data_IF_378249385147
#
_entry.id   IF_378249385147
#
_cell.length_a   1.000
_cell.length_b   1.000
_cell.length_c   1.000
_cell.angle_alpha   90.00
_cell.angle_beta   90.00
_cell.angle_gamma   90.00
#
_symmetry.space_group_name_H-M   'P 1'
#
loop_
_entity.id
_entity.type
_entity.pdbx_description
1 polymer ?
#
# COMPACT_ATOMS: atom_id res chain seq x y z
N UNK A 1 -3.72 -14.10 -8.79
CA UNK A 1 -4.86 -13.41 -8.12
C UNK A 1 -4.63 -13.40 -6.82
N UNK A 2 -4.40 -12.67 -5.89
CA UNK A 2 -4.31 -12.71 -4.38
C UNK A 2 -5.68 -11.96 -3.92
N UNK A 3 -6.70 -12.43 -3.00
CA UNK A 3 -7.58 -12.49 -2.32
C UNK A 3 -7.04 -11.61 -1.82
N UNK A 4 -7.12 -9.73 -1.82
CA UNK A 4 -7.54 -8.82 -0.33
C UNK A 4 -8.68 -8.92 0.25
N UNK A 5 -8.89 -8.94 1.68
CA UNK A 5 -9.87 -8.65 2.25
C UNK A 5 -9.84 -7.46 3.32
N UNK A 6 -9.94 -6.66 2.68
CA UNK A 6 -9.90 -5.11 3.42
C UNK A 6 -10.84 -4.32 4.91
N UNK A 7 -10.52 -4.26 5.92
CA UNK A 7 -11.17 -4.43 6.88
C UNK A 7 -12.22 -3.01 7.04
N UNK A 8 -12.88 -2.82 7.47
CA UNK A 8 -13.40 -1.34 7.88
C UNK A 8 -12.32 -0.98 8.75
N UNK A 9 -11.75 0.41 9.15
CA UNK A 9 -10.95 1.46 9.74
C UNK A 9 -11.61 2.05 10.76
N UNK A 10 -12.32 1.41 11.97
CA UNK A 10 -12.66 1.74 12.90
C UNK A 10 -11.96 1.60 13.94
N UNK A 11 -10.07 1.08 14.11
CA UNK A 11 -9.50 0.92 15.25
C UNK A 11 -7.89 1.15 14.68
N UNK A 12 -7.12 1.58 15.61
CA UNK A 12 -5.66 1.77 14.84
C UNK A 12 -5.37 -0.17 14.18
N UNK A 13 -5.86 -0.53 15.25
CA UNK A 13 -5.75 -2.25 14.96
C UNK A 13 -6.20 -2.53 13.31
N UNK A 14 -7.34 -2.01 12.92
CA UNK A 14 -7.50 -2.35 11.52
C UNK A 14 -6.98 -1.77 10.65
N UNK A 15 -6.41 -0.51 11.33
CA UNK A 15 -5.60 0.32 10.21
C UNK A 15 -4.62 -0.26 9.81
N UNK A 16 -3.90 -0.45 10.74
CA UNK A 16 -2.86 -1.97 9.95
C UNK A 16 -2.98 -2.93 9.44
N UNK A 17 -4.18 -3.69 9.79
CA UNK A 17 -4.59 -4.59 8.74
C UNK A 17 -5.21 -4.17 7.71
N UNK A 18 -6.02 -3.00 7.64
CA UNK A 18 -5.96 -2.45 5.88
C UNK A 18 -4.79 -2.16 5.25
N UNK A 19 -3.85 -1.52 5.90
CA UNK A 19 -2.14 -1.32 5.66
C UNK A 19 -1.46 -2.74 5.19
N UNK A 20 -1.70 -3.84 6.05
CA UNK A 20 -1.14 -4.99 5.66
C UNK A 20 -1.66 -5.37 4.29
N UNK A 21 -2.77 -5.65 4.14
CA UNK A 21 -3.81 -5.50 2.34
C UNK A 21 -3.45 -4.79 1.70
N UNK A 22 -3.23 -3.35 1.45
CA UNK A 22 -2.58 -2.71 0.46
C UNK A 22 -1.34 -3.31 0.38
N UNK A 23 -0.52 -3.43 1.49
CA UNK A 23 1.02 -3.50 0.85
C UNK A 23 1.24 -5.27 0.01
N UNK A 24 0.09 -6.32 0.67
CA UNK A 24 -0.15 -7.57 -0.05
C UNK A 24 -0.47 -7.77 -1.70
N UNK A 25 -1.87 -6.70 -1.47
CA UNK A 25 -1.84 -6.49 -3.19
C UNK A 25 -1.14 -5.87 -4.02
N UNK A 26 -0.08 -4.75 -3.61
CA UNK A 26 0.43 -4.25 -4.33
C UNK A 26 1.60 -4.56 -4.64
N UNK A 27 1.81 -5.68 -3.58
CA UNK A 27 2.83 -6.81 -3.91
C UNK A 27 2.69 -7.87 -5.72
N UNK A 28 1.68 -8.39 -5.15
CA UNK A 28 0.92 -9.12 -6.08
C UNK A 28 0.61 -8.62 -7.46
N UNK A 29 0.09 -7.43 -7.98
CA UNK A 29 0.30 -6.53 -8.58
C UNK A 29 1.61 -6.50 -9.12
N UNK A 30 2.70 -5.97 -8.52
CA UNK A 30 3.72 -6.17 -8.98
C UNK A 30 4.59 -7.66 -9.48
N UNK A 31 4.46 -8.37 -8.92
CA UNK A 31 5.04 -10.01 -8.69
C UNK A 31 4.06 -10.07 -10.54
N UNK A 32 3.01 -9.60 -10.68
CA UNK A 32 2.10 -10.46 -11.52
C UNK A 32 2.54 -9.71 -12.63
N UNK A 33 2.41 -8.29 -13.10
CA UNK A 33 3.20 -7.82 -14.08
C UNK A 33 4.46 -7.76 -14.49
N UNK A 34 5.65 -8.00 -13.14
CA UNK A 34 6.87 -8.75 -13.70
C UNK A 34 7.27 -9.86 -14.66
N UNK A 35 5.61 -10.88 -14.32
CA UNK A 35 5.99 -12.08 -14.73
C UNK A 35 5.52 -11.90 -16.35
N UNK A 36 4.73 -10.84 -16.71
CA UNK A 36 4.25 -10.74 -18.20
C UNK A 36 5.55 -10.43 -19.10
N UNK A 37 5.35 -11.50 -20.31
CA UNK A 37 6.57 -11.55 -21.13
C UNK A 37 6.42 -10.14 -22.45
N UNK A 38 5.67 -9.68 -22.31
CA UNK A 38 5.52 -8.07 -22.93
C UNK A 38 6.01 -7.19 -22.07
N UNK A 39 6.45 -7.16 -20.95
CA UNK A 39 6.53 -6.10 -19.60
C UNK A 39 7.85 -6.65 -19.05
N UNK A 40 9.02 -7.29 -20.06
CA UNK A 40 10.15 -8.06 -19.74
C UNK A 40 11.05 -6.52 -19.43
N UNK A 41 11.42 -5.99 -20.28
CA UNK A 41 11.91 -4.61 -20.22
C UNK A 41 11.69 -3.43 -19.12
N UNK A 42 10.57 -3.38 -18.15
CA UNK A 42 10.20 -3.30 -16.61
C UNK A 42 9.97 -3.83 -15.66
N UNK A 43 10.55 -5.71 -15.87
CA UNK A 43 10.24 -6.65 -15.02
C UNK A 43 11.65 -6.12 -13.51
N UNK A 44 12.39 -5.75 -13.83
CA UNK A 44 13.38 -5.27 -12.85
C UNK A 44 12.93 -4.25 -11.94
N UNK A 45 12.20 -3.03 -12.64
CA UNK A 45 11.67 -1.85 -11.86
C UNK A 45 10.74 -2.68 -10.57
N UNK A 46 9.04 -3.26 -11.65
CA UNK A 46 8.51 -4.16 -11.01
C UNK A 46 8.41 -4.82 -9.72
N UNK A 47 9.67 -5.96 -9.92
CA UNK A 47 10.25 -6.45 -8.94
C UNK A 47 10.57 -6.16 -7.71
N UNK A 48 11.61 -4.90 -7.88
CA UNK A 48 12.16 -4.07 -7.39
C UNK A 48 10.74 -3.45 -6.17
N UNK A 49 9.99 -3.22 -6.63
CA UNK A 49 8.73 -2.62 -5.98
C UNK A 49 7.89 -3.20 -5.01
N UNK A 50 7.97 -4.71 -5.72
CA UNK A 50 7.17 -5.91 -4.97
C UNK A 50 8.46 -6.39 -3.80
N UNK A 51 9.26 -6.10 -4.18
CA UNK A 51 10.21 -6.47 -2.80
C UNK A 51 10.10 -5.30 -1.64
N UNK A 52 9.96 -4.03 -2.33
CA UNK A 52 9.66 -3.19 -0.95
C UNK A 52 8.55 -3.17 -0.03
N UNK A 53 7.27 -3.44 -1.29
CA UNK A 53 6.37 -3.95 -0.31
C UNK A 53 6.45 -4.59 0.38
N UNK A 54 6.98 -5.91 -0.03
CA UNK A 54 6.97 -6.98 1.30
C UNK A 54 7.87 -7.05 2.55
N UNK A 55 8.81 -5.66 2.34
CA UNK A 55 9.70 -5.39 3.50
C UNK A 55 8.35 -4.68 4.26
N UNK A 56 7.76 -3.66 3.75
CA UNK A 56 7.13 -2.63 4.57
C UNK A 56 5.92 -3.25 5.13
N UNK A 57 5.38 -4.72 4.38
CA UNK A 57 4.47 -5.57 5.01
C UNK A 57 5.15 -6.14 6.31
N UNK A 58 6.42 -6.67 6.17
CA UNK A 58 6.84 -7.00 7.29
C UNK A 58 7.14 -6.42 8.61
N UNK A 59 7.64 -5.08 8.34
CA UNK A 59 7.63 -4.03 9.38
C UNK A 59 6.08 -3.56 9.94
N UNK A 60 4.95 -3.81 9.44
CA UNK A 60 4.19 -3.27 9.74
C UNK A 60 3.40 -4.71 10.51
N UNK A 61 3.48 -5.63 10.19
CA UNK A 61 3.25 -6.93 10.98
C UNK A 61 4.36 -6.86 12.57
N UNK A 62 5.47 -6.74 12.42
CA UNK A 62 6.31 -6.71 13.51
C UNK A 62 5.71 -5.27 14.22
N UNK A 63 5.69 -4.14 13.69
CA UNK A 63 5.17 -3.46 14.83
C UNK A 63 4.01 -3.62 15.26
N UNK A 64 2.84 -4.34 14.50
CA UNK A 64 1.25 -4.97 15.05
C UNK A 64 1.78 -5.82 16.11
N UNK A 65 2.97 -7.07 15.84
CA UNK A 65 2.97 -8.06 17.24
C UNK A 65 4.06 -7.05 18.25
N UNK A 66 4.81 -6.47 18.21
CA UNK A 66 5.12 -5.94 19.57
C UNK A 66 5.32 -4.11 19.92
N UNK A 67 4.86 -3.69 19.27
CA UNK A 67 3.63 -2.39 19.28
C UNK A 67 2.78 -2.10 19.91
N UNK A 68 1.43 -2.63 19.05
CA UNK A 68 0.08 -2.47 19.65
C UNK A 68 -0.46 -4.28 20.63
N UNK A 69 0.09 -4.36 21.02
CA UNK A 69 0.24 -5.24 22.67
C UNK A 69 -0.81 -4.25 23.12
N UNK A 70 -1.88 -4.28 23.42
CA UNK A 70 -2.79 -3.24 24.67
C UNK A 70 -2.79 -2.04 24.14
N UNK A 71 -4.73 -1.55 24.24
CA UNK A 71 -5.20 -0.80 24.26
C UNK A 71 -5.09 0.83 23.50
N UNK A 72 -5.05 1.03 21.87
CA UNK A 72 -5.70 1.88 21.39
C UNK A 72 -6.61 1.45 20.75
N UNK A 73 -7.99 1.64 21.72
CA UNK A 73 -9.31 1.25 20.95
C UNK A 73 -10.21 2.53 20.75
N UNK A 74 -9.18 3.72 21.22
CA UNK A 74 -9.60 4.97 19.90
C UNK A 74 -10.36 4.78 19.06
N UNK A 75 -11.67 4.78 19.25
CA UNK A 75 -12.12 4.78 17.88
C UNK A 75 -12.15 5.55 16.69
N UNK A 76 -11.88 5.47 15.64
CA UNK A 76 -11.62 5.92 14.41
C UNK A 76 -12.95 6.38 13.94
N UNK A 77 -13.20 7.84 13.75
CA UNK A 77 -14.62 7.80 13.44
C UNK A 77 -14.51 8.86 12.00
N UNK A 78 -15.63 8.20 11.30
CA UNK A 78 -15.38 9.56 9.96
C UNK A 78 -14.52 9.11 8.70
N UNK A 79 -13.91 7.58 9.14
CA UNK A 79 -13.46 7.57 8.23
C UNK A 79 -14.10 7.01 6.66
N UNK A 80 -13.94 7.10 5.70
CA UNK A 80 -14.42 6.01 4.48
C UNK A 80 -13.16 5.69 3.97
N UNK A 81 -13.44 4.01 4.27
CA UNK A 81 -11.82 3.49 3.98
C UNK A 81 -12.35 3.41 2.73
N UNK A 82 -13.32 2.96 1.99
CA UNK A 82 -13.72 2.63 0.37
C UNK A 82 -13.14 3.50 -1.12
N UNK A 83 -12.62 4.81 0.19
CA UNK A 83 -11.88 5.80 -1.28
C UNK A 83 -10.60 5.10 -0.87
N UNK A 84 -9.73 4.31 -0.02
CA UNK A 84 -8.43 3.83 -0.58
C UNK A 84 -8.35 2.25 -1.13
N UNK A 85 -9.43 2.02 -1.23
CA UNK A 85 -9.46 0.25 -1.82
C UNK A 85 -8.94 0.50 -3.06
N UNK A 86 -7.71 -0.16 -3.58
CA UNK A 86 -7.23 -0.08 -4.69
C UNK A 86 -8.02 -1.30 -6.31
N UNK A 87 -8.23 -0.69 -7.15
CA UNK A 87 -8.20 -2.47 -8.26
C UNK A 87 -7.05 -3.03 -8.17
N UNK A 88 -7.33 -4.14 -7.53
CA UNK A 88 -6.28 -5.00 -8.16
C UNK A 88 -5.74 -6.11 -9.19
N UNK A 89 -6.99 -6.60 -9.84
CA UNK A 89 -7.22 -7.06 -10.62
C UNK A 89 -6.79 -6.55 -11.92
N UNK A 90 -4.92 -7.23 -12.35
CA UNK A 90 -3.91 -6.57 -13.20
C UNK A 90 -4.82 -6.76 -14.79
N UNK A 91 -4.42 -5.99 -15.71
CA UNK A 91 -5.12 -5.98 -16.78
C UNK A 91 -3.86 -6.88 -17.74
N UNK A 92 -4.66 -8.14 -18.01
CA UNK A 92 -3.82 -8.82 -19.14
C UNK A 92 -3.89 -8.53 -20.25
N UNK A 93 -2.22 -8.60 -20.40
CA UNK A 93 -1.64 -8.50 -21.97
C UNK A 93 -1.88 -6.57 -22.54
N UNK A 94 -2.09 -6.21 -21.36
CA UNK A 94 -1.86 -4.35 -21.92
C UNK A 94 -0.70 -4.18 -22.05
N UNK A 95 -0.52 -2.77 -22.63
CA UNK A 95 1.15 -2.60 -23.05
C UNK A 95 1.98 -1.73 -22.00
N UNK A 96 3.35 -1.57 -22.07
CA UNK A 96 3.59 -0.88 -20.62
C UNK A 96 3.03 0.03 -19.98
N UNK A 97 2.76 1.18 -21.10
CA UNK A 97 2.73 2.49 -20.51
C UNK A 97 0.90 2.12 -19.65
N UNK A 98 0.16 1.42 -19.73
CA UNK A 98 -1.12 0.96 -19.31
C UNK A 98 -0.39 0.18 -18.57
N UNK A 99 0.06 -0.70 -18.14
CA UNK A 99 0.37 -1.78 -17.21
C UNK A 99 1.25 -0.49 -15.91
N UNK A 100 1.98 -0.23 -16.09
CA UNK A 100 2.61 0.75 -15.49
C UNK A 100 1.63 2.32 -14.69
N UNK A 101 1.06 2.83 -15.48
CA UNK A 101 -0.55 3.17 -14.99
C UNK A 101 -1.49 3.28 -14.19
N UNK A 102 -1.24 1.37 -13.98
CA UNK A 102 -2.25 0.72 -12.97
C UNK A 102 -1.80 0.17 -11.84
N UNK A 103 -0.16 0.01 -11.96
CA UNK A 103 0.78 -0.20 -10.74
C UNK A 103 0.77 1.69 -10.16
N UNK A 104 0.54 2.80 -10.53
CA UNK A 104 0.70 3.81 -10.34
C UNK A 104 -0.46 4.62 -9.49
N UNK A 105 -1.45 3.72 -9.80
CA UNK A 105 -2.95 3.97 -9.35
C UNK A 105 -2.95 3.51 -7.95
N UNK A 106 -2.45 1.61 -8.10
CA UNK A 106 -2.52 1.11 -6.47
C UNK A 106 -1.14 2.10 -5.74
N UNK A 107 -0.38 2.35 -6.10
CA UNK A 107 0.56 3.82 -5.03
C UNK A 107 -0.42 4.77 -4.72
N UNK A 108 -1.07 5.48 -6.19
CA UNK A 108 -1.79 6.45 -5.31
C UNK A 108 -2.56 6.03 -4.25
N UNK A 109 -2.98 5.45 -4.18
CA UNK A 109 -4.12 4.82 -3.41
C UNK A 109 -3.98 4.47 -1.93
N UNK A 110 -2.55 3.95 -1.98
CA UNK A 110 -1.60 3.61 -0.90
C UNK A 110 -0.96 4.82 -0.47
N UNK A 111 -0.63 5.48 -1.05
CA UNK A 111 0.15 7.54 -0.72
C UNK A 111 -1.20 8.00 -0.02
N UNK A 112 -2.39 8.15 -0.50
CA UNK A 112 -3.80 8.44 -0.26
C UNK A 112 -4.20 8.11 1.32
N UNK A 113 -3.75 6.85 1.76
CA UNK A 113 -4.46 6.03 2.63
C UNK A 113 -3.44 6.28 3.69
N UNK A 114 -1.94 6.15 3.54
CA UNK A 114 -0.82 6.52 4.84
C UNK A 114 -0.77 7.90 5.09
N UNK A 115 -1.05 9.20 4.02
CA UNK A 115 -1.07 10.09 3.88
C UNK A 115 -1.87 10.57 5.23
N UNK A 116 -3.09 9.78 5.18
CA UNK A 116 -4.88 10.52 5.88
C UNK A 116 -4.15 9.83 7.11
N UNK A 117 -3.89 8.55 6.99
CA UNK A 117 -3.56 8.22 8.44
C UNK A 117 -2.35 8.84 9.47
N UNK A 118 -1.36 9.54 8.69
CA UNK A 118 -0.46 10.31 9.15
C UNK A 118 -1.09 11.44 9.97
N UNK A 119 -1.63 11.94 9.63
CA UNK A 119 -2.03 13.44 9.69
C UNK A 119 -3.58 13.05 10.78
N UNK A 120 -4.18 11.63 11.07
CA UNK A 120 -4.91 11.26 11.99
C UNK A 120 -4.49 11.02 13.24
N UNK A 121 -3.05 10.71 13.32
CA UNK A 121 -1.95 9.08 14.26
C UNK A 121 -0.96 10.70 14.52
N UNK A 122 -1.05 11.74 14.33
CA UNK A 122 -0.10 12.99 14.51
C UNK A 122 -0.25 13.55 15.67
N UNK A 123 -1.05 13.48 16.51
CA UNK A 123 -1.33 13.76 17.70
C UNK A 123 -1.73 12.77 19.08
N UNK A 124 -1.73 11.32 18.03
CA UNK A 124 -1.86 10.25 19.30
C UNK A 124 -1.12 9.88 19.58
N UNK A 125 -0.25 9.64 18.27
CA UNK A 125 0.98 8.47 17.81
C UNK A 125 1.91 8.48 17.06
N UNK A 126 2.91 9.77 17.64
CA UNK A 126 3.39 10.83 16.74
C UNK A 126 4.93 10.21 15.79
N UNK A 127 5.13 8.86 16.50
CA UNK A 127 6.04 8.20 15.91
C UNK A 127 5.05 7.37 14.47
N UNK A 128 3.88 6.55 14.81
CA UNK A 128 3.39 6.33 13.82
C UNK A 128 3.19 7.10 12.78
N UNK A 129 2.90 8.55 12.83
CA UNK A 129 2.62 9.50 12.02
C UNK A 129 3.80 9.68 11.03
N UNK A 130 5.05 9.52 11.85
CA UNK A 130 6.34 10.01 10.65
C UNK A 130 6.68 8.51 10.20
N UNK A 131 6.29 7.88 10.68
CA UNK A 131 6.36 6.34 9.93
C UNK A 131 5.18 6.12 8.80
N UNK A 132 4.04 6.81 9.05
CA UNK A 132 2.88 6.69 7.76
C UNK A 132 3.00 7.88 6.37
N UNK A 133 3.69 8.78 7.24
CA UNK A 133 3.94 9.99 6.29
C UNK A 133 5.05 9.55 5.11
N UNK A 134 6.09 8.82 6.05
CA UNK A 134 7.15 8.47 5.15
C UNK A 134 6.79 7.31 3.89
N UNK A 135 5.85 6.50 4.72
CA UNK A 135 5.41 5.71 3.21
C UNK A 135 4.47 6.24 2.43
N UNK A 136 3.94 7.02 2.29
CA UNK A 136 2.67 7.95 1.70
C UNK A 136 3.76 8.98 0.83
N UNK A 137 5.06 9.24 0.90
CA UNK A 137 6.35 9.78 0.28
C UNK A 137 6.44 8.70 -0.45
N UNK A 138 7.56 7.65 0.21
CA UNK A 138 7.69 6.49 -1.00
C UNK A 138 6.84 6.39 -2.00
N UNK A 139 5.45 5.93 -1.99
CA UNK A 139 4.16 5.67 -2.49
C UNK A 139 4.84 6.53 -3.73
N UNK A 140 4.27 7.76 -3.56
CA UNK A 140 4.39 8.80 -4.46
C UNK A 140 5.20 9.05 -5.63
N UNK A 141 6.81 8.80 -4.54
CA UNK A 141 7.44 8.70 -5.62
C UNK A 141 7.52 7.23 -6.64
N UNK A 142 7.15 6.25 -6.38
CA UNK A 142 7.19 4.94 -6.93
C UNK A 142 5.89 5.19 -8.23
N UNK A 143 4.85 6.60 -7.83
CA UNK A 143 3.98 6.46 -8.58
C UNK A 143 4.32 6.77 -9.78
N UNK A 144 5.26 8.14 -9.42
CA UNK A 144 6.41 9.08 -10.44
C UNK A 144 6.94 8.28 -11.20
N UNK A 145 7.79 7.50 -10.54
CA UNK A 145 8.48 6.24 -11.02
C UNK A 145 7.88 5.55 -12.16
N UNK A 146 6.22 4.97 -11.93
CA UNK A 146 6.09 4.24 -12.69
C UNK A 146 5.22 4.81 -13.95
N UNK A 147 4.67 6.45 -13.47
CA UNK A 147 4.33 7.19 -14.84
C UNK A 147 5.33 7.59 -15.54
N UNK A 148 6.35 7.57 -15.59
CA UNK A 148 7.59 7.56 -16.11
C UNK A 148 8.23 6.49 -17.19
N UNK A 149 7.30 5.70 -17.56
CA UNK A 149 7.60 4.19 -17.76
C UNK A 149 6.90 4.45 -19.08
#
# INVERSE_FOLDING_TARGET
MVECEFPECTTFGSVIRFALELEKGATAVCEELAREAQLAGAAETFNALAAAHKKRSALLEYTRREKLNEMIQEPIQDLDNRKYIPELRTPKGADLKSSARFAAAVEDKSAMFYGDMSKMAKNLLSEAARIMDKMAKENLANKAKLEAL
#
